data_IF_656529503497
#
_entry.id   IF_656529503497
#
_cell.length_a   1.000
_cell.length_b   1.000
_cell.length_c   1.000
_cell.angle_alpha   90.00
_cell.angle_beta   90.00
_cell.angle_gamma   90.00
#
_symmetry.space_group_name_H-M   'P 1'
#
loop_
_entity.id
_entity.type
_entity.pdbx_description
1 polymer ?
#
# COMPACT_ATOMS: atom_id res chain seq x y z
N UNK A 1 60.60 11.95 -52.48
CA UNK A 1 61.25 13.70 -52.15
C UNK A 1 60.35 14.04 -50.82
N UNK A 2 61.08 14.42 -49.92
CA UNK A 2 61.60 15.51 -49.41
C UNK A 2 60.14 16.14 -48.65
N UNK A 3 60.17 16.07 -46.91
CA UNK A 3 60.13 17.13 -46.61
C UNK A 3 58.94 18.15 -45.86
N UNK A 4 58.07 18.14 -45.07
CA UNK A 4 59.06 18.72 -43.66
C UNK A 4 57.45 18.63 -42.55
N UNK A 5 58.48 18.33 -41.64
CA UNK A 5 58.06 18.53 -39.82
C UNK A 5 57.36 20.02 -39.73
N UNK A 6 56.47 20.86 -39.32
CA UNK A 6 55.99 21.68 -38.87
C UNK A 6 54.92 21.56 -37.46
N UNK A 7 55.97 21.40 -36.17
CA UNK A 7 55.49 21.87 -34.81
C UNK A 7 54.75 23.41 -34.84
N UNK A 8 53.71 23.19 -33.93
CA UNK A 8 52.76 24.08 -33.66
C UNK A 8 51.95 23.70 -32.53
N UNK A 9 52.33 23.93 -31.26
CA UNK A 9 51.91 24.16 -29.81
C UNK A 9 50.62 24.98 -29.72
N UNK A 10 49.44 24.66 -29.47
CA UNK A 10 48.74 25.35 -28.97
C UNK A 10 48.18 24.76 -27.84
N UNK A 11 48.36 24.99 -27.04
CA UNK A 11 47.79 24.83 -25.85
C UNK A 11 46.66 26.04 -25.91
N UNK A 12 45.60 25.59 -25.50
CA UNK A 12 44.79 26.78 -24.57
C UNK A 12 43.97 25.90 -23.73
N UNK A 13 44.00 25.83 -22.85
CA UNK A 13 43.16 25.35 -21.45
C UNK A 13 41.77 26.15 -21.95
N UNK A 14 40.72 25.62 -21.88
CA UNK A 14 39.71 25.97 -22.04
C UNK A 14 38.56 24.86 -21.20
N UNK A 15 38.67 25.19 -19.75
CA UNK A 15 37.56 25.06 -18.39
C UNK A 15 37.16 23.89 -18.52
N UNK A 16 37.48 23.25 -17.37
CA UNK A 16 36.60 22.38 -16.58
C UNK A 16 35.39 23.09 -16.26
N UNK A 17 34.89 22.98 -16.90
CA UNK A 17 33.06 23.16 -16.89
C UNK A 17 32.74 22.26 -15.31
N UNK A 18 33.38 22.43 -14.44
CA UNK A 18 32.48 21.40 -13.65
C UNK A 18 31.06 21.32 -13.33
N UNK A 19 30.68 20.10 -13.99
CA UNK A 19 29.36 19.83 -14.39
C UNK A 19 28.73 19.53 -13.07
N UNK A 20 28.35 20.09 -11.91
CA UNK A 20 27.93 20.24 -11.07
C UNK A 20 26.53 19.10 -10.48
N UNK A 21 27.30 17.88 -10.66
CA UNK A 21 25.85 16.88 -10.61
C UNK A 21 25.07 17.36 -9.53
N UNK A 22 24.09 17.81 -9.69
CA UNK A 22 23.16 18.27 -8.50
C UNK A 22 22.28 16.62 -8.42
N UNK A 23 22.60 16.82 -6.95
CA UNK A 23 22.72 15.14 -6.24
C UNK A 23 21.19 15.83 -6.65
N UNK A 24 19.70 15.06 -7.76
CA UNK A 24 18.63 15.34 -7.09
C UNK A 24 18.22 14.66 -5.71
N UNK A 25 17.88 15.39 -4.96
CA UNK A 25 17.07 14.73 -3.74
C UNK A 25 16.45 14.10 -3.91
N UNK A 26 15.61 12.88 -3.77
CA UNK A 26 15.11 12.05 -4.29
C UNK A 26 13.65 12.94 -3.14
N UNK A 27 12.91 13.46 -3.87
CA UNK A 27 11.86 14.39 -3.92
C UNK A 27 10.72 12.99 -2.71
N UNK A 28 11.07 13.45 -1.54
CA UNK A 28 10.22 12.39 -0.86
C UNK A 28 8.68 13.13 -0.92
N UNK A 29 8.27 12.54 -1.76
CA UNK A 29 6.54 12.50 -1.91
C UNK A 29 6.05 12.10 -0.32
N UNK A 30 5.86 12.77 0.60
CA UNK A 30 5.24 12.75 1.98
C UNK A 30 3.52 12.69 1.34
N UNK A 31 3.15 11.38 0.96
CA UNK A 31 2.00 11.02 1.09
C UNK A 31 1.24 11.25 2.32
N UNK A 32 0.27 12.29 1.92
CA UNK A 32 -0.52 12.69 3.01
C UNK A 32 -0.85 11.64 4.34
N UNK A 33 -0.23 12.35 5.69
CA UNK A 33 -0.63 11.33 6.71
C UNK A 33 -1.97 11.23 6.72
N UNK A 34 -2.31 9.65 6.90
CA UNK A 34 -3.63 9.40 6.88
C UNK A 34 -4.37 9.73 7.97
N UNK A 35 -4.97 11.22 8.43
CA UNK A 35 -5.73 11.43 9.83
C UNK A 35 -6.52 10.46 10.10
N UNK A 36 -6.42 9.94 11.31
CA UNK A 36 -7.46 8.69 11.79
C UNK A 36 -9.08 8.91 11.77
N UNK A 37 -9.36 9.42 10.71
CA UNK A 37 -10.78 9.87 10.68
C UNK A 37 -12.09 8.96 11.69
N UNK A 38 -12.21 9.44 12.87
CA UNK A 38 -13.21 9.22 13.60
C UNK A 38 -14.22 8.83 13.13
N UNK A 39 -15.06 7.52 12.04
CA UNK A 39 -15.87 7.56 11.66
C UNK A 39 -16.53 6.80 12.84
N UNK A 40 -18.08 7.01 12.74
CA UNK A 40 -18.79 6.42 13.84
C UNK A 40 -18.79 5.29 12.76
N UNK A 41 -17.94 4.37 13.55
CA UNK A 41 -17.97 2.55 13.59
C UNK A 41 -19.41 1.83 13.70
N UNK A 42 -20.49 2.73 13.92
CA UNK A 42 -21.97 2.29 13.75
C UNK A 42 -22.83 2.18 12.54
N UNK A 43 -22.23 2.54 11.92
CA UNK A 43 -22.52 2.70 10.68
C UNK A 43 -22.66 0.80 9.81
N UNK A 44 -24.05 0.32 10.18
CA UNK A 44 -24.53 -0.95 9.79
C UNK A 44 -24.06 -1.04 8.81
N UNK A 45 -23.53 -0.30 7.29
CA UNK A 45 -23.26 -0.81 6.10
C UNK A 45 -21.55 -0.88 5.87
N UNK A 46 -20.92 -0.77 7.11
CA UNK A 46 -19.61 -1.29 7.43
C UNK A 46 -19.41 -3.04 7.02
N UNK A 47 -17.89 -4.01 6.30
CA UNK A 47 -18.08 -4.36 6.66
C UNK A 47 -16.64 -4.86 7.45
N UNK A 48 -16.45 -5.06 8.75
CA UNK A 48 -15.77 -5.03 10.20
C UNK A 48 -15.04 -6.38 10.28
N UNK A 49 -13.96 -6.69 10.09
CA UNK A 49 -13.14 -7.70 9.90
C UNK A 49 -11.88 -7.74 11.35
N UNK A 50 -12.11 -8.02 12.43
CA UNK A 50 -10.85 -8.43 13.56
C UNK A 50 -10.01 -9.64 13.60
N UNK A 51 -8.89 -9.45 12.78
CA UNK A 51 -7.69 -10.79 13.20
C UNK A 51 -7.70 -11.00 13.98
N UNK A 52 -8.16 -12.15 15.15
CA UNK A 52 -7.62 -12.90 16.01
C UNK A 52 -6.41 -13.84 15.77
N UNK A 53 -5.70 -14.12 16.67
CA UNK A 53 -4.59 -15.27 16.54
C UNK A 53 -5.13 -17.11 16.01
N UNK A 54 -6.61 -17.12 16.19
CA UNK A 54 -6.89 -18.43 15.60
C UNK A 54 -8.29 -18.07 14.73
N UNK A 55 -8.70 -16.85 14.70
CA UNK A 55 -9.98 -16.64 13.70
C UNK A 55 -9.55 -15.64 13.16
N UNK A 56 -11.27 -15.03 12.37
CA UNK A 56 -11.35 -13.73 12.09
C UNK A 56 -13.09 -13.63 12.38
N UNK A 57 -13.31 -12.41 13.37
CA UNK A 57 -14.50 -11.83 14.05
C UNK A 57 -14.69 -10.86 12.74
N UNK A 58 -15.94 -11.26 11.91
CA UNK A 58 -16.64 -10.15 11.35
C UNK A 58 -17.77 -9.62 12.14
N UNK A 59 -18.12 -8.34 11.49
CA UNK A 59 -19.67 -7.50 11.58
C UNK A 59 -20.07 -7.32 10.37
N UNK A 60 -20.81 -7.81 9.83
CA UNK A 60 -21.46 -7.67 8.77
C UNK A 60 -23.19 -7.43 9.10
N UNK A 61 -23.52 -5.94 7.98
CA UNK A 61 -25.03 -5.67 7.92
C UNK A 61 -25.22 -5.36 9.81
N UNK A 62 -24.80 -5.44 10.96
CA UNK A 62 -25.09 -5.92 12.36
C UNK A 62 -25.04 -7.04 12.62
N UNK A 63 -24.61 -7.87 12.32
CA UNK A 63 -24.77 -10.04 12.26
C UNK A 63 -23.14 -9.82 12.49
N UNK A 64 -22.64 -9.93 14.01
CA UNK A 64 -21.76 -10.72 14.48
C UNK A 64 -21.38 -11.89 13.91
N UNK A 65 -20.20 -12.84 13.27
CA UNK A 65 -19.72 -14.28 13.16
C UNK A 65 -18.61 -14.30 13.33
N UNK A 66 -17.79 -15.32 13.50
CA UNK A 66 -16.68 -15.78 13.71
C UNK A 66 -16.23 -16.75 12.62
N UNK A 67 -15.24 -16.47 12.09
CA UNK A 67 -15.14 -17.01 11.04
C UNK A 67 -13.47 -18.02 11.40
N UNK A 68 -13.06 -18.92 11.12
CA UNK A 68 -11.62 -20.18 11.63
C UNK A 68 -11.02 -19.79 10.37
N UNK A 69 -11.37 -20.07 9.42
CA UNK A 69 -10.10 -19.99 8.27
C UNK A 69 -10.79 -19.05 6.80
N UNK A 70 -9.35 -18.41 6.66
CA UNK A 70 -9.14 -17.66 5.10
C UNK A 70 -10.26 -18.14 3.98
N UNK A 71 -10.32 -19.49 4.00
CA UNK A 71 -10.94 -19.60 2.64
C UNK A 71 -12.30 -19.85 3.39
N UNK A 72 -12.90 -19.77 4.44
CA UNK A 72 -14.09 -19.75 5.18
C UNK A 72 -14.73 -18.57 4.36
N UNK A 73 -13.82 -17.10 5.20
CA UNK A 73 -13.97 -15.54 4.52
C UNK A 73 -13.98 -15.41 3.26
N UNK A 74 -12.69 -16.17 2.30
CA UNK A 74 -13.26 -16.37 0.94
C UNK A 74 -14.68 -16.27 0.70
N UNK A 75 -15.56 -17.69 0.96
CA UNK A 75 -16.39 -18.25 0.47
C UNK A 75 -17.50 -17.19 1.26
N UNK A 76 -17.26 -16.42 2.38
CA UNK A 76 -18.54 -15.60 3.12
C UNK A 76 -17.89 -14.03 1.88
N UNK A 77 -17.19 -13.68 1.64
CA UNK A 77 -17.09 -12.65 0.57
C UNK A 77 -17.61 -12.93 -0.30
N UNK A 78 -17.74 -13.97 -1.37
CA UNK A 78 -18.21 -14.56 -2.40
C UNK A 78 -19.74 -14.66 -2.74
N UNK A 79 -20.27 -15.12 -1.17
CA UNK A 79 -21.76 -15.16 -0.94
C UNK A 79 -22.28 -14.09 -0.94
N UNK A 80 -21.42 -12.98 -0.21
CA UNK A 80 -22.22 -11.56 -0.10
C UNK A 80 -21.52 -10.29 -1.09
N UNK A 81 -21.21 -10.89 -2.10
CA UNK A 81 -20.40 -10.15 -2.90
C UNK A 81 -21.08 -8.85 -3.28
N UNK A 82 -22.73 -9.07 -3.56
CA UNK A 82 -23.22 -8.06 -4.16
C UNK A 82 -24.08 -6.90 -2.59
N UNK A 83 -24.28 -7.57 -1.83
CA UNK A 83 -24.27 -6.48 -0.72
C UNK A 83 -22.87 -5.97 0.35
N UNK A 84 -21.56 -6.37 -0.87
CA UNK A 84 -20.18 -5.54 0.07
C UNK A 84 -20.09 -4.09 -0.76
N UNK A 85 -20.30 -3.49 0.30
CA UNK A 85 -19.36 -1.72 -0.34
C UNK A 85 -17.92 -2.25 -0.20
N UNK A 86 -17.39 -2.08 -0.64
CA UNK A 86 -15.92 -1.98 -1.11
C UNK A 86 -15.30 -0.78 -0.74
N UNK A 87 -15.64 0.32 -0.41
CA UNK A 87 -15.10 1.57 0.10
C UNK A 87 -15.05 1.46 1.54
N UNK A 88 -16.07 0.50 2.09
CA UNK A 88 -16.42 0.19 3.70
C UNK A 88 -16.13 -1.05 4.20
N UNK A 89 -15.00 -1.14 4.39
CA UNK A 89 -14.39 -1.85 4.87
C UNK A 89 -13.16 -1.72 6.09
N UNK A 90 -13.48 -2.40 7.22
CA UNK A 90 -12.48 -1.91 8.32
C UNK A 90 -11.93 -3.03 8.85
N UNK A 91 -10.59 -3.08 8.91
CA UNK A 91 -9.79 -4.46 9.28
C UNK A 91 -8.24 -3.82 10.42
N UNK A 92 -8.96 -4.57 11.58
CA UNK A 92 -8.18 -4.42 12.81
C UNK A 92 -7.65 -5.65 13.50
N UNK A 93 -6.65 -5.57 14.41
CA UNK A 93 -6.12 -6.76 15.05
C UNK A 93 -4.63 -7.29 14.10
N UNK A 94 -3.62 -6.34 14.38
CA UNK A 94 -2.50 -6.72 13.50
C UNK A 94 -1.74 -7.27 14.42
N UNK A 95 -1.33 -8.15 15.02
CA UNK A 95 -0.41 -9.06 15.74
C UNK A 95 0.11 -10.20 15.10
N UNK A 96 -0.60 -10.32 13.55
CA UNK A 96 -0.42 -11.82 13.19
C UNK A 96 0.55 -11.19 11.18
N UNK A 97 1.26 -10.77 11.56
CA UNK A 97 1.62 -10.48 9.74
C UNK A 97 1.54 -11.36 8.72
N UNK A 98 1.64 -12.09 9.07
CA UNK A 98 0.81 -13.63 7.48
C UNK A 98 -0.66 -13.38 7.84
N UNK A 99 -1.36 -13.51 8.72
CA UNK A 99 -3.20 -13.49 7.97
C UNK A 99 -3.16 -11.96 7.65
N UNK A 100 -2.70 -11.00 8.28
CA UNK A 100 -2.85 -9.54 7.19
C UNK A 100 -2.48 -9.81 5.78
N UNK A 101 -1.19 -10.43 5.37
CA UNK A 101 -0.92 -10.29 3.78
C UNK A 101 -1.83 -11.32 3.12
N UNK A 102 -2.51 -12.82 3.81
CA UNK A 102 -3.27 -13.35 3.34
C UNK A 102 -4.66 -12.86 2.75
N UNK A 103 -5.19 -12.06 4.20
CA UNK A 103 -6.62 -10.83 4.37
C UNK A 103 -6.44 -10.07 3.17
N UNK A 104 -4.94 -9.14 3.18
CA UNK A 104 -4.76 -8.38 2.03
C UNK A 104 -5.10 -8.88 0.46
N UNK A 105 -4.33 -9.91 0.41
CA UNK A 105 -4.62 -10.53 -1.15
C UNK A 105 -6.13 -11.30 -1.29
N UNK A 106 -6.88 -11.40 -0.53
CA UNK A 106 -8.47 -12.06 -0.67
C UNK A 106 -9.05 -10.89 -0.37
N UNK A 107 -8.95 -9.52 0.23
CA UNK A 107 -9.86 -8.03 -0.27
C UNK A 107 -9.29 -7.60 -1.34
N UNK A 108 -8.02 -7.48 -2.34
CA UNK A 108 -7.91 -7.40 -3.67
C UNK A 108 -8.63 -8.03 -4.51
N UNK A 109 -8.66 -9.18 -4.25
CA UNK A 109 -9.37 -10.48 -5.09
C UNK A 109 -10.41 -9.80 -5.49
N UNK A 110 -11.92 -9.51 -4.62
CA UNK A 110 -12.92 -8.46 -4.22
C UNK A 110 -13.18 -7.48 -4.33
N UNK A 111 -11.99 -6.47 -5.57
CA UNK A 111 -11.95 -5.17 -5.83
C UNK A 111 -12.11 -4.00 -4.53
N UNK A 112 -11.72 -4.47 -3.00
CA UNK A 112 -11.79 -3.86 -1.87
C UNK A 112 -10.18 -3.58 -1.85
N UNK A 113 -9.51 -2.48 -2.47
CA UNK A 113 -8.44 -1.66 -2.35
C UNK A 113 -7.94 -0.72 -1.44
N UNK A 114 -9.46 -0.25 -0.71
CA UNK A 114 -9.45 0.89 0.39
C UNK A 114 -10.01 -0.16 1.77
N UNK A 115 -8.93 -0.29 2.34
CA UNK A 115 -9.67 -1.03 3.89
C UNK A 115 -8.45 -0.18 4.73
N UNK A 116 -8.95 0.20 5.60
CA UNK A 116 -8.74 1.29 7.08
C UNK A 116 -8.09 0.00 8.17
N UNK A 117 -7.15 0.27 8.29
CA UNK A 117 -6.52 -0.51 9.55
C UNK A 117 -6.36 0.12 10.40
N UNK A 118 -6.77 -0.08 11.75
CA UNK A 118 -7.24 0.85 13.05
C UNK A 118 -6.59 -0.39 14.27
N UNK A 119 -5.53 0.09 15.17
CA UNK A 119 -5.07 -0.57 16.25
C UNK A 119 -6.14 -0.39 17.16
N UNK A 120 -6.68 -1.54 17.51
CA UNK A 120 -8.04 -1.43 18.94
C UNK A 120 -7.01 -1.10 20.10
#
# INVERSE_FOLDING_TARGET
>A
MRQILIFLFLFVLISCDEMTQSKSVPEIIDLPESKPTNFETDDSSFLKIIIQNENYKILFLNTPSTIKSINSLDSFLQKNKELLDKDKVLVTGFENNKKHKDLKDLLLKYGISKFRVNSE
#
